data_IF_314735727043
#
_entry.id   IF_314735727043
#
_cell.length_a   1.000
_cell.length_b   1.000
_cell.length_c   1.000
_cell.angle_alpha   90.00
_cell.angle_beta   90.00
_cell.angle_gamma   90.00
#
_symmetry.space_group_name_H-M   'P 1'
#
loop_
_entity.id
_entity.type
_entity.pdbx_description
1 polymer ?
#
# COMPACT_ATOMS: atom_id res chain seq x y z
N UNK A 1 -36.67 -79.79 23.18
CA UNK A 1 -37.68 -79.54 24.43
C UNK A 1 -39.14 -79.20 23.69
N UNK A 2 -40.15 -80.38 23.01
CA UNK A 2 -40.52 -81.50 23.92
C UNK A 2 -42.05 -81.10 25.02
N UNK A 3 -42.84 -80.04 24.35
CA UNK A 3 -43.93 -80.13 24.88
C UNK A 3 -45.19 -80.06 24.18
N UNK A 4 -45.55 -81.13 23.58
CA UNK A 4 -46.70 -80.62 22.48
C UNK A 4 -47.44 -81.70 21.33
N UNK A 5 -47.16 -82.39 22.11
CA UNK A 5 -47.99 -83.86 22.00
C UNK A 5 -49.39 -84.19 22.65
N UNK A 6 -49.47 -83.60 23.40
CA UNK A 6 -50.84 -84.21 23.84
C UNK A 6 -52.22 -83.52 23.49
N UNK A 7 -52.32 -82.96 22.47
CA UNK A 7 -53.41 -82.01 22.21
C UNK A 7 -54.27 -82.50 21.21
N UNK A 8 -54.22 -84.31 20.59
CA UNK A 8 -54.77 -84.83 19.40
C UNK A 8 -55.36 -86.39 20.12
N UNK A 9 -56.38 -85.98 20.69
CA UNK A 9 -57.29 -87.38 21.07
C UNK A 9 -58.53 -87.04 20.74
N UNK A 10 -58.40 -86.75 18.94
CA UNK A 10 -59.68 -86.62 18.57
C UNK A 10 -60.64 -87.76 19.03
N UNK A 11 -62.08 -88.03 19.08
CA UNK A 11 -62.75 -88.84 19.55
C UNK A 11 -62.53 -89.53 18.55
N UNK A 12 -62.61 -91.04 18.19
CA UNK A 12 -62.36 -91.85 16.92
C UNK A 12 -63.64 -92.28 16.75
N UNK A 13 -64.68 -92.50 17.84
CA UNK A 13 -66.06 -92.86 17.56
C UNK A 13 -66.58 -91.85 16.99
N UNK A 14 -66.75 -90.47 16.52
CA UNK A 14 -67.15 -89.66 16.04
C UNK A 14 -66.97 -89.34 14.68
N UNK A 15 -65.78 -89.87 14.20
CA UNK A 15 -65.20 -89.86 12.89
C UNK A 15 -65.85 -91.41 11.93
N UNK A 16 -66.41 -92.42 12.94
CA UNK A 16 -66.58 -93.91 12.18
C UNK A 16 -68.46 -93.46 11.98
N UNK A 17 -69.31 -92.67 12.37
CA UNK A 17 -70.46 -92.56 12.14
C UNK A 17 -70.86 -91.36 10.66
N UNK A 18 -69.59 -91.16 10.17
CA UNK A 18 -69.52 -89.46 9.19
C UNK A 18 -69.97 -90.84 7.68
N UNK A 19 -70.60 -90.02 6.95
CA UNK A 19 -70.79 -90.90 5.73
C UNK A 19 -69.20 -90.66 5.04
N UNK A 20 -68.81 -91.22 4.61
CA UNK A 20 -67.33 -91.54 3.71
C UNK A 20 -67.62 -90.41 2.24
N UNK A 21 -68.68 -90.19 1.40
CA UNK A 21 -68.85 -89.12 0.73
C UNK A 21 -68.68 -87.83 1.23
N UNK A 22 -68.99 -87.38 2.96
CA UNK A 22 -68.95 -86.15 3.41
C UNK A 22 -67.77 -86.11 4.21
N UNK A 23 -67.05 -87.46 4.60
CA UNK A 23 -65.62 -86.63 5.31
C UNK A 23 -64.84 -86.67 4.11
N UNK A 24 -64.92 -87.33 2.19
CA UNK A 24 -64.16 -87.03 1.26
C UNK A 24 -64.16 -85.33 1.09
N UNK A 25 -65.58 -84.80 1.29
CA UNK A 25 -65.91 -83.69 0.92
C UNK A 25 -64.72 -82.60 1.90
N UNK A 26 -65.12 -82.67 2.93
CA UNK A 26 -64.45 -82.05 4.04
C UNK A 26 -62.79 -82.25 4.10
N UNK A 27 -62.40 -83.13 3.95
CA UNK A 27 -60.72 -82.94 3.26
C UNK A 27 -60.57 -82.53 2.13
N UNK A 28 -61.77 -82.49 0.85
CA UNK A 28 -61.09 -81.66 0.10
C UNK A 28 -61.56 -80.01 0.08
N UNK A 29 -62.24 -79.81 1.12
CA UNK A 29 -62.21 -78.29 1.30
C UNK A 29 -60.86 -78.29 2.61
N UNK A 30 -60.58 -79.10 3.35
CA UNK A 30 -59.40 -78.52 4.01
C UNK A 30 -58.14 -78.34 3.18
N UNK A 31 -57.92 -79.04 2.44
CA UNK A 31 -57.00 -78.97 1.17
C UNK A 31 -56.78 -77.47 0.49
N UNK A 32 -58.23 -77.47 0.04
CA UNK A 32 -58.71 -76.14 -0.43
C UNK A 32 -57.67 -74.95 0.59
N UNK A 33 -58.51 -75.24 1.31
CA UNK A 33 -58.27 -74.03 2.80
C UNK A 33 -56.55 -74.11 2.70
N UNK A 34 -56.21 -75.34 3.27
CA UNK A 34 -55.03 -75.42 3.26
C UNK A 34 -53.19 -74.95 1.91
N UNK A 35 -53.94 -75.09 0.96
CA UNK A 35 -53.62 -74.37 -0.17
C UNK A 35 -53.62 -73.04 -0.62
N UNK A 36 -54.84 -72.62 -0.24
CA UNK A 36 -54.86 -71.39 0.37
C UNK A 36 -53.80 -69.97 1.00
N UNK A 37 -53.97 -71.19 2.40
CA UNK A 37 -52.82 -70.29 3.46
C UNK A 37 -51.62 -70.64 2.93
N UNK A 38 -51.12 -71.57 2.61
CA UNK A 38 -49.74 -72.26 2.19
C UNK A 38 -49.22 -70.48 1.06
N UNK A 39 -50.37 -70.12 -0.49
CA UNK A 39 -50.06 -69.24 -1.46
C UNK A 39 -50.57 -67.99 -0.47
N UNK A 40 -50.79 -68.07 0.80
CA UNK A 40 -50.83 -66.46 1.35
C UNK A 40 -49.80 -66.47 1.78
N UNK A 41 -49.13 -67.21 2.32
CA UNK A 41 -47.93 -67.36 3.50
C UNK A 41 -46.60 -67.33 2.12
N UNK A 42 -46.93 -67.78 1.58
CA UNK A 42 -45.73 -67.67 0.33
C UNK A 42 -45.52 -66.06 -0.13
N UNK A 43 -46.75 -65.75 -0.20
CA UNK A 43 -46.95 -64.19 -0.37
C UNK A 43 -46.24 -63.37 0.39
N UNK A 44 -46.74 -63.62 1.58
CA UNK A 44 -45.94 -62.90 3.06
C UNK A 44 -44.68 -63.13 3.07
N UNK A 45 -43.81 -64.04 3.24
CA UNK A 45 -42.45 -64.58 2.94
C UNK A 45 -41.91 -63.89 2.01
N UNK A 46 -42.24 -63.53 0.17
CA UNK A 46 -41.66 -62.83 -0.42
C UNK A 46 -41.73 -61.43 0.03
N UNK A 47 -42.78 -60.87 0.15
CA UNK A 47 -43.07 -59.42 0.83
C UNK A 47 -42.02 -58.95 2.38
N UNK A 48 -41.68 -60.11 2.87
CA UNK A 48 -40.80 -59.75 4.00
C UNK A 48 -39.67 -60.28 3.54
N UNK A 49 -38.85 -60.98 2.60
CA UNK A 49 -37.82 -60.85 2.15
C UNK A 49 -37.43 -59.58 1.29
N UNK A 50 -38.66 -59.08 0.80
CA UNK A 50 -38.27 -57.63 -0.43
C UNK A 50 -38.06 -56.44 1.14
N UNK A 51 -38.70 -56.56 1.98
CA UNK A 51 -38.33 -55.42 3.37
C UNK A 51 -37.23 -55.78 3.51
N UNK A 52 -36.63 -57.14 3.85
CA UNK A 52 -35.51 -57.23 4.68
C UNK A 52 -34.74 -56.82 3.79
N UNK A 53 -34.37 -57.03 2.44
CA UNK A 53 -33.62 -56.59 1.81
C UNK A 53 -33.29 -54.96 1.04
N UNK A 54 -34.25 -54.36 1.17
CA UNK A 54 -34.67 -52.77 1.20
C UNK A 54 -34.18 -52.28 2.69
N UNK A 55 -34.12 -52.73 3.63
CA UNK A 55 -33.55 -52.12 4.94
C UNK A 55 -32.12 -52.48 5.08
N UNK A 56 -31.56 -53.76 4.67
CA UNK A 56 -30.00 -53.94 4.95
C UNK A 56 -29.58 -53.08 3.54
N UNK A 57 -29.89 -52.57 2.57
CA UNK A 57 -29.58 -51.43 1.88
C UNK A 57 -29.57 -50.14 2.22
N UNK A 58 -30.84 -50.10 2.67
CA UNK A 58 -31.10 -48.31 3.64
C UNK A 58 -29.35 -48.39 4.57
N UNK A 59 -29.52 -49.79 5.58
CA UNK A 59 -28.08 -49.53 6.65
C UNK A 59 -27.02 -49.60 6.17
N UNK A 60 -26.85 -50.30 5.03
CA UNK A 60 -25.71 -49.85 4.10
C UNK A 60 -25.07 -47.89 3.43
N UNK A 61 -26.35 -48.10 3.09
CA UNK A 61 -26.49 -46.47 2.80
C UNK A 61 -26.25 -45.58 3.80
N UNK A 62 -26.76 -46.11 5.36
CA UNK A 62 -26.73 -45.42 5.96
C UNK A 62 -25.38 -45.62 7.01
N UNK A 63 -24.40 -46.06 6.84
CA UNK A 63 -22.97 -46.35 7.13
C UNK A 63 -22.56 -45.62 6.45
N UNK A 64 -22.42 -45.99 5.01
CA UNK A 64 -21.64 -45.00 3.47
C UNK A 64 -22.18 -43.23 4.32
N UNK A 65 -22.99 -43.19 4.33
CA UNK A 65 -23.83 -41.48 4.26
C UNK A 65 -22.21 -41.40 5.95
N UNK A 66 -22.59 -42.02 6.74
CA UNK A 66 -22.06 -41.70 8.53
C UNK A 66 -20.22 -41.38 8.04
N UNK A 67 -19.92 -42.47 7.30
CA UNK A 67 -18.45 -42.66 6.88
C UNK A 67 -18.02 -41.18 6.20
N UNK A 68 -18.84 -40.85 5.00
CA UNK A 68 -18.18 -39.89 4.51
C UNK A 68 -18.68 -38.60 5.49
N UNK A 69 -19.68 -38.72 6.44
CA UNK A 69 -19.83 -37.37 7.24
C UNK A 69 -18.86 -37.63 8.25
N UNK A 70 -18.11 -38.18 8.60
CA UNK A 70 -16.60 -38.72 9.60
C UNK A 70 -15.75 -38.26 8.60
N UNK A 71 -15.53 -38.07 7.48
CA UNK A 71 -14.11 -37.46 6.98
C UNK A 71 -14.54 -36.09 6.96
N UNK A 72 -15.39 -35.70 6.35
CA UNK A 72 -15.55 -34.57 5.72
C UNK A 72 -16.15 -33.43 7.14
N UNK A 73 -16.34 -34.08 8.10
CA UNK A 73 -16.66 -33.43 9.30
C UNK A 73 -16.13 -33.97 10.79
N UNK A 74 -15.31 -34.21 11.02
CA UNK A 74 -14.63 -34.18 12.11
C UNK A 74 -15.26 -33.64 13.74
N UNK A 75 -15.92 -32.59 13.43
CA UNK A 75 -16.91 -32.59 14.71
C UNK A 75 -18.38 -32.72 14.81
N UNK A 76 -18.48 -33.68 14.38
CA UNK A 76 -19.97 -34.09 14.19
C UNK A 76 -20.02 -35.34 14.56
N UNK A 77 -19.03 -36.13 15.40
CA UNK A 77 -19.28 -37.29 16.13
C UNK A 77 -20.40 -37.32 17.24
N UNK A 78 -20.36 -36.05 17.74
CA UNK A 78 -21.36 -36.09 18.91
C UNK A 78 -22.68 -36.52 18.75
N UNK A 79 -23.24 -35.93 17.27
CA UNK A 79 -25.10 -35.79 16.73
C UNK A 79 -24.97 -36.75 15.97
N UNK A 80 -24.17 -37.60 15.56
CA UNK A 80 -24.86 -39.09 14.99
C UNK A 80 -25.09 -39.91 16.10
N UNK A 81 -24.05 -40.38 17.22
CA UNK A 81 -24.52 -41.01 18.40
C UNK A 81 -25.56 -40.58 19.14
N UNK A 82 -25.67 -39.07 19.31
CA UNK A 82 -27.17 -38.95 19.79
C UNK A 82 -28.01 -39.75 19.23
N UNK A 83 -28.55 -39.36 17.80
CA UNK A 83 -29.32 -39.46 17.12
C UNK A 83 -29.57 -41.26 16.94
N UNK A 84 -28.51 -41.91 17.13
CA UNK A 84 -28.34 -43.30 17.20
C UNK A 84 -28.57 -44.09 18.49
N UNK A 85 -28.86 -42.84 19.49
CA UNK A 85 -29.49 -43.60 20.69
C UNK A 85 -30.75 -43.22 21.05
N UNK A 86 -30.65 -42.30 20.41
CA UNK A 86 -32.63 -41.42 20.92
C UNK A 86 -33.60 -41.76 19.34
N UNK A 87 -34.57 -42.44 20.07
CA UNK A 87 -35.70 -42.67 18.93
C UNK A 87 -36.36 -41.70 18.27
N UNK A 88 -35.78 -40.20 18.61
CA UNK A 88 -36.59 -39.12 17.74
C UNK A 88 -35.82 -39.06 16.72
N UNK A 89 -37.12 -38.70 16.19
CA UNK A 89 -37.22 -38.66 14.13
C UNK A 89 -35.95 -37.18 14.31
N UNK A 90 -34.69 -37.19 13.29
CA UNK A 90 -33.95 -36.43 13.15
C UNK A 90 -34.54 -34.89 12.23
N UNK A 91 -34.46 -34.12 12.97
CA UNK A 91 -34.89 -32.72 12.23
C UNK A 91 -34.57 -32.24 10.67
N UNK A 92 -35.27 -33.08 9.71
CA UNK A 92 -34.71 -32.70 8.15
C UNK A 92 -35.38 -31.48 8.18
N UNK A 93 -35.53 -30.59 8.74
CA UNK A 93 -35.77 -28.93 8.04
C UNK A 93 -34.27 -28.36 9.04
N UNK A 94 -33.35 -28.73 10.29
CA UNK A 94 -32.75 -28.23 10.67
C UNK A 94 -31.03 -28.91 10.20
N UNK A 95 -31.05 -29.31 9.67
CA UNK A 95 -30.47 -30.41 8.45
C UNK A 95 -30.59 -29.46 7.55
N UNK A 96 -31.19 -29.02 6.48
CA UNK A 96 -31.69 -28.48 5.69
C UNK A 96 -31.23 -27.06 5.71
N UNK A 97 -31.52 -26.56 7.17
CA UNK A 97 -30.80 -24.89 7.48
C UNK A 97 -29.48 -24.61 7.29
N UNK A 98 -29.09 -25.95 8.21
CA UNK A 98 -27.35 -25.87 8.40
C UNK A 98 -26.74 -26.09 6.98
N UNK A 99 -27.34 -26.87 6.49
CA UNK A 99 -26.53 -27.39 4.80
C UNK A 99 -26.71 -26.06 4.02
N UNK A 100 -27.70 -24.98 4.19
CA UNK A 100 -27.94 -23.88 3.25
C UNK A 100 -26.90 -22.77 4.00
N UNK A 101 -27.07 -22.77 5.25
CA UNK A 101 -25.66 -22.20 5.70
C UNK A 101 -24.62 -22.22 5.37
N UNK A 102 -24.10 -23.68 5.17
CA UNK A 102 -22.21 -24.14 4.96
C UNK A 102 -22.45 -23.62 3.49
N UNK A 103 -23.62 -24.12 2.54
CA UNK A 103 -23.19 -23.95 1.12
C UNK A 103 -22.94 -22.13 1.14
N UNK A 104 -23.55 -21.52 1.80
CA UNK A 104 -23.54 -19.69 1.76
C UNK A 104 -22.11 -19.31 2.11
N UNK A 105 -21.62 -20.01 3.20
CA UNK A 105 -19.85 -19.66 3.51
C UNK A 105 -19.44 -20.29 2.68
N UNK A 106 -19.34 -21.41 2.06
CA UNK A 106 -18.20 -22.22 0.73
C UNK A 106 -18.57 -20.93 -0.31
N UNK A 107 -19.53 -20.28 -0.51
CA UNK A 107 -19.86 -19.38 -1.71
C UNK A 107 -18.84 -18.56 -0.94
N UNK A 108 -18.83 -17.65 -0.28
CA UNK A 108 -18.40 -16.79 0.61
C UNK A 108 -17.13 -17.08 0.54
N UNK A 109 -16.52 -17.84 1.25
CA UNK A 109 -14.67 -18.12 0.90
C UNK A 109 -14.51 -18.65 0.04
N UNK A 110 -15.15 -18.65 -0.85
CA UNK A 110 -14.67 -18.89 -2.37
C UNK A 110 -14.78 -17.75 -3.32
N UNK A 111 -15.26 -16.05 -2.55
CA UNK A 111 -15.16 -15.07 -3.30
C UNK A 111 -14.12 -14.67 -2.43
N UNK A 112 -13.53 -15.04 -1.09
CA UNK A 112 -12.87 -14.13 -0.38
C UNK A 112 -11.74 -15.17 -0.94
N UNK A 113 -11.65 -16.31 -1.59
CA UNK A 113 -10.20 -16.84 -2.53
C UNK A 113 -9.74 -15.72 -3.73
N UNK A 114 -10.96 -15.99 -4.40
CA UNK A 114 -10.57 -14.63 -5.58
C UNK A 114 -9.91 -13.65 -5.06
N UNK A 115 -10.00 -12.96 -4.38
CA UNK A 115 -10.15 -11.40 -3.57
C UNK A 115 -8.76 -11.61 -3.17
N UNK A 116 -8.36 -12.92 -2.35
CA UNK A 116 -6.98 -13.29 -2.01
C UNK A 116 -5.54 -13.29 -3.02
N UNK A 117 -6.40 -14.18 -4.13
CA UNK A 117 -5.29 -14.65 -5.05
C UNK A 117 -5.42 -13.18 -5.93
N UNK A 118 -6.26 -12.14 -6.50
CA UNK A 118 -5.72 -10.80 -6.75
C UNK A 118 -4.88 -10.37 -6.22
N UNK A 119 -5.21 -10.26 -4.97
CA UNK A 119 -3.83 -9.77 -3.67
C UNK A 119 -2.44 -9.83 -4.26
N UNK A 120 -2.35 -11.82 -4.14
CA UNK A 120 -1.18 -12.27 -4.14
C UNK A 120 -0.93 -11.98 -6.06
N UNK A 121 -1.62 -11.93 -7.10
CA UNK A 121 -1.55 -11.09 -8.46
C UNK A 121 -0.54 -9.74 -8.03
N UNK A 122 -1.31 -8.86 -7.30
CA UNK A 122 -0.60 -7.56 -7.23
C UNK A 122 0.84 -7.36 -6.72
N UNK A 123 0.66 -8.05 -5.68
CA UNK A 123 1.88 -8.15 -4.88
C UNK A 123 3.25 -8.84 -5.42
N UNK A 124 2.80 -9.90 -6.09
CA UNK A 124 4.05 -10.63 -6.97
C UNK A 124 3.64 -10.86 -8.11
N UNK A 125 3.79 -9.65 -9.48
CA UNK A 125 3.67 -9.58 -10.67
C UNK A 125 4.49 -10.64 -11.10
N UNK A 126 3.98 -11.68 -12.07
CA UNK A 126 4.57 -12.81 -12.98
C UNK A 126 4.74 -13.81 -12.48
N UNK A 127 4.92 -14.36 -10.79
CA UNK A 127 5.47 -15.41 -10.31
C UNK A 127 4.25 -16.40 -10.23
N UNK A 128 4.05 -16.96 -11.17
CA UNK A 128 3.10 -18.33 -11.71
C UNK A 128 2.73 -19.34 -10.19
N UNK A 129 4.95 -19.57 -9.52
CA UNK A 129 4.38 -20.55 -8.60
C UNK A 129 3.81 -19.97 -7.32
N UNK A 130 3.39 -18.93 -6.76
CA UNK A 130 2.68 -18.40 -5.97
C UNK A 130 0.95 -18.28 -6.24
N UNK A 131 0.67 -18.22 -7.57
CA UNK A 131 -0.73 -18.69 -8.50
C UNK A 131 -0.64 -19.71 -8.55
N UNK A 132 0.38 -20.76 -8.22
CA UNK A 132 -0.29 -22.50 -8.24
C UNK A 132 -0.61 -23.05 -6.81
N UNK A 133 -0.43 -22.01 -5.92
CA UNK A 133 -0.95 -22.34 -4.58
C UNK A 133 -2.47 -22.17 -4.25
N UNK A 134 -3.28 -20.86 -5.51
CA UNK A 134 -4.48 -21.72 -5.59
C UNK A 134 -4.84 -22.31 -6.65
N UNK A 135 -4.17 -23.56 -7.10
CA UNK A 135 -4.52 -24.53 -8.06
C UNK A 135 -5.61 -25.71 -7.02
N UNK A 136 -5.40 -25.59 -5.91
CA UNK A 136 -5.74 -26.64 -4.88
C UNK A 136 -6.75 -26.01 -4.20
N UNK A 137 -8.18 -27.31 -3.54
CA UNK A 137 -9.05 -26.90 -3.32
C UNK A 137 -8.89 -26.35 -1.88
N UNK A 138 -8.20 -26.26 -0.99
CA UNK A 138 -7.96 -25.93 0.17
C UNK A 138 -6.22 -25.41 -0.14
N UNK A 139 -6.42 -23.95 0.62
CA UNK A 139 -4.84 -23.37 0.93
C UNK A 139 -4.18 -24.17 1.93
N UNK A 140 -2.96 -25.11 1.85
CA UNK A 140 -2.40 -25.64 2.61
C UNK A 140 -1.61 -24.98 3.89
N UNK A 141 -1.72 -25.32 5.40
CA UNK A 141 -0.62 -24.40 5.88
C UNK A 141 0.94 -23.50 5.72
N UNK A 142 1.09 -24.84 4.46
CA UNK A 142 2.93 -24.29 3.72
C UNK A 142 2.69 -23.29 2.97
N UNK A 143 1.28 -23.17 2.37
CA UNK A 143 1.27 -22.17 1.25
C UNK A 143 1.56 -20.06 2.06
N UNK A 144 1.16 -20.19 3.26
CA UNK A 144 1.50 -19.06 3.99
C UNK A 144 2.72 -18.87 4.29
N UNK A 145 3.52 -19.97 4.76
CA UNK A 145 5.21 -20.51 4.67
C UNK A 145 6.18 -20.04 2.84
N UNK A 146 5.04 -20.62 2.22
CA UNK A 146 5.97 -19.74 0.77
C UNK A 146 5.60 -18.78 0.68
N UNK A 147 4.42 -17.97 0.53
CA UNK A 147 4.36 -16.83 0.44
C UNK A 147 5.26 -15.83 1.37
N UNK A 148 5.19 -16.05 2.38
CA UNK A 148 6.02 -15.63 3.50
C UNK A 148 7.83 -15.54 3.14
N UNK A 149 8.07 -16.07 2.67
CA UNK A 149 9.69 -16.46 2.22
C UNK A 149 9.57 -16.18 1.25
N UNK A 150 8.68 -15.95 0.27
CA UNK A 150 8.82 -15.23 -1.50
C UNK A 150 8.74 -13.37 -0.45
N UNK A 151 7.76 -13.26 0.26
CA UNK A 151 7.92 -11.93 0.43
C UNK A 151 9.31 -11.21 0.72
N UNK A 152 9.29 -12.03 1.89
CA UNK A 152 11.31 -11.74 2.69
C UNK A 152 11.76 -11.71 1.42
N UNK A 153 12.23 -12.27 0.39
CA UNK A 153 13.56 -12.28 -0.59
C UNK A 153 12.88 -10.69 -1.60
N UNK A 154 11.42 -10.60 -1.86
CA UNK A 154 10.92 -9.38 -2.46
C UNK A 154 11.43 -8.22 -1.64
N UNK A 155 11.48 -8.14 -0.28
CA UNK A 155 11.73 -7.29 0.33
C UNK A 155 13.45 -6.80 0.53
N UNK A 156 13.97 -8.40 0.41
CA UNK A 156 15.59 -8.33 0.56
C UNK A 156 16.22 -7.08 -0.98
N UNK A 157 15.65 -7.42 -1.97
CA UNK A 157 15.67 -7.08 -3.54
C UNK A 157 15.05 -5.57 -2.99
N UNK A 158 14.05 -5.34 -2.36
CA UNK A 158 14.08 -3.88 -2.54
C UNK A 158 14.48 -3.29 -1.56
N UNK A 159 15.05 -3.56 -0.79
CA UNK A 159 16.47 -2.76 0.55
C UNK A 159 17.61 -2.85 -0.25
N UNK A 160 18.04 -3.83 -1.39
CA UNK A 160 18.95 -3.88 -1.62
C UNK A 160 18.57 -2.45 -3.35
N UNK A 161 17.87 -2.84 -3.59
CA UNK A 161 17.28 -1.36 -4.71
C UNK A 161 17.41 -0.08 -4.01
N UNK A 162 16.59 0.26 -2.63
CA UNK A 162 16.71 1.18 -2.25
C UNK A 162 18.37 2.05 -2.01
N UNK A 163 18.98 0.95 -1.52
CA UNK A 163 20.79 0.59 -1.00
C UNK A 163 21.65 1.29 -1.47
N UNK A 164 21.19 0.73 -3.38
CA UNK A 164 21.81 0.96 -4.32
C UNK A 164 21.81 2.51 -5.11
N UNK A 165 20.30 2.96 -4.88
CA UNK A 165 19.86 4.28 -5.18
C UNK A 165 20.15 5.65 -4.56
N UNK A 166 20.25 4.75 -2.69
CA UNK A 166 21.21 5.56 -2.13
C UNK A 166 22.56 5.87 -2.38
N UNK A 167 23.02 4.81 -3.18
CA UNK A 167 24.88 5.12 -2.72
C UNK A 167 24.95 6.19 -3.77
N UNK A 168 24.45 5.73 -5.36
CA UNK A 168 24.31 6.60 -6.81
C UNK A 168 24.01 8.49 -6.42
N UNK A 169 22.60 8.47 -5.72
CA UNK A 169 22.50 9.81 -4.94
C UNK A 169 23.55 10.06 -3.90
N UNK A 170 24.17 9.59 -3.42
CA UNK A 170 25.34 10.53 -2.52
C UNK A 170 26.80 10.28 -3.31
N UNK A 171 26.60 9.36 -4.47
CA UNK A 171 27.66 9.65 -5.69
C UNK A 171 27.44 11.05 -6.07
N UNK A 172 26.50 11.29 -7.09
CA UNK A 172 25.98 12.56 -7.73
C UNK A 172 25.74 13.49 -6.67
N UNK A 173 25.45 13.61 -5.46
CA UNK A 173 25.68 14.84 -4.23
C UNK A 173 27.09 15.31 -4.34
N UNK A 174 27.88 14.32 -4.33
CA UNK A 174 29.37 14.65 -4.17
C UNK A 174 30.17 15.35 -5.80
N UNK A 175 29.60 14.57 -6.20
CA UNK A 175 30.26 15.27 -7.75
C UNK A 175 29.66 16.61 -8.00
N UNK A 176 28.53 16.81 -7.77
CA UNK A 176 28.41 18.21 -7.79
C UNK A 176 28.63 19.14 -7.16
N UNK A 177 28.94 18.49 -5.48
CA UNK A 177 29.82 19.29 -5.15
C UNK A 177 31.25 19.43 -5.11
N UNK A 178 31.67 18.65 -6.39
CA UNK A 178 32.97 18.81 -6.50
C UNK A 178 33.02 20.37 -7.65
N UNK A 179 31.90 19.93 -8.24
CA UNK A 179 32.19 20.71 -9.56
C UNK A 179 32.07 22.10 -9.17
N UNK A 180 30.52 22.48 -8.02
CA UNK A 180 30.72 23.82 -7.38
C UNK A 180 32.12 23.90 -7.17
N UNK A 181 32.72 23.26 -5.61
CA UNK A 181 33.37 23.92 -4.90
C UNK A 181 34.84 24.11 -6.63
N UNK A 182 35.10 23.45 -7.61
CA UNK A 182 35.82 23.92 -8.74
C UNK A 182 35.30 25.21 -9.25
N UNK A 183 34.08 25.49 -9.49
CA UNK A 183 33.47 26.83 -9.74
C UNK A 183 34.04 27.68 -8.97
N UNK A 184 33.44 27.70 -7.69
CA UNK A 184 34.33 28.18 -7.10
C UNK A 184 35.73 29.18 -6.83
N UNK A 185 36.14 28.01 -6.92
CA UNK A 185 37.71 28.32 -7.34
C UNK A 185 37.94 28.67 -8.72
N UNK A 186 37.62 28.91 -9.66
CA UNK A 186 37.78 29.32 -11.09
C UNK A 186 37.43 31.08 -10.94
N UNK A 187 35.73 30.94 -10.57
CA UNK A 187 35.65 32.57 -9.86
C UNK A 187 36.73 33.22 -8.76
N UNK A 188 36.83 32.58 -7.75
CA UNK A 188 37.71 33.52 -6.96
C UNK A 188 39.31 33.82 -8.11
N UNK A 189 39.89 32.79 -9.12
CA UNK A 189 40.89 33.09 -9.90
C UNK A 189 40.48 33.72 -10.58
N UNK A 190 39.31 33.70 -11.60
CA UNK A 190 38.80 35.06 -12.11
C UNK A 190 38.75 36.56 -11.43
N UNK A 191 38.59 36.60 -10.30
CA UNK A 191 37.94 38.03 -9.45
C UNK A 191 39.81 38.30 -9.45
N UNK A 192 40.65 37.73 -8.91
CA UNK A 192 42.36 38.26 -8.84
C UNK A 192 42.83 38.84 -9.85
N UNK A 193 42.53 37.33 -11.16
CA UNK A 193 43.20 38.07 -12.30
C UNK A 193 42.52 39.69 -12.75
N UNK A 194 40.75 39.79 -12.48
CA UNK A 194 40.54 40.98 -12.90
C UNK A 194 41.02 42.34 -12.21
N UNK A 195 41.29 41.83 -10.49
CA UNK A 195 42.07 43.04 -9.61
C UNK A 195 43.39 43.17 -10.08
N UNK A 196 44.04 42.00 -10.35
CA UNK A 196 45.45 42.47 -10.92
C UNK A 196 45.61 43.20 -12.22
N UNK A 197 44.64 43.06 -13.33
CA UNK A 197 44.96 43.89 -14.07
C UNK A 197 44.10 45.44 -14.01
N UNK A 198 43.01 45.49 -13.11
CA UNK A 198 42.89 46.85 -12.89
C UNK A 198 43.57 47.51 -11.72
N UNK A 199 45.03 46.88 -10.97
CA UNK A 199 46.27 47.60 -10.23
C UNK A 199 46.76 47.93 -11.44
N UNK A 200 47.11 46.85 -12.65
CA UNK A 200 47.83 47.57 -14.05
C UNK A 200 47.26 48.44 -14.16
N UNK A 201 46.04 48.79 -14.44
CA UNK A 201 45.51 49.89 -15.24
C UNK A 201 45.49 51.39 -14.75
N UNK A 202 45.42 50.81 -12.95
CA UNK A 202 45.31 52.30 -12.42
C UNK A 202 47.13 52.48 -12.12
N UNK A 203 47.95 51.69 -12.25
CA UNK A 203 49.51 51.79 -12.38
C UNK A 203 49.93 52.36 -13.44
N UNK A 204 49.19 52.02 -15.23
CA UNK A 204 49.91 52.66 -16.27
C UNK A 204 49.04 54.00 -16.04
N UNK A 205 47.45 54.56 -15.48
CA UNK A 205 47.48 55.78 -15.76
C UNK A 205 48.15 56.32 -14.72
N UNK A 206 48.67 56.07 -13.30
CA UNK A 206 49.39 56.86 -12.56
C UNK A 206 50.64 57.31 -13.34
N UNK A 207 51.70 56.55 -14.02
CA UNK A 207 52.46 57.04 -14.86
C UNK A 207 51.98 57.65 -16.15
N UNK A 208 52.01 57.10 -16.96
CA UNK A 208 51.28 58.10 -17.83
C UNK A 208 50.75 59.60 -17.34
N UNK A 209 50.04 59.81 -16.30
CA UNK A 209 49.74 61.39 -15.26
C UNK A 209 50.67 62.00 -14.75
N UNK A 210 51.94 60.93 -14.65
CA UNK A 210 53.09 61.60 -14.14
C UNK A 210 54.05 62.00 -15.34
N UNK A 211 54.28 60.92 -16.68
CA UNK A 211 54.76 61.91 -17.80
C UNK A 211 54.16 62.89 -18.43
N UNK A 212 52.87 63.16 -18.23
CA UNK A 212 52.29 64.72 -18.76
C UNK A 212 52.25 65.25 -17.96
N UNK A 213 52.37 65.39 -16.31
CA UNK A 213 52.91 65.98 -15.23
C UNK A 213 54.65 66.46 -15.69
N UNK A 214 55.66 65.94 -15.68
CA UNK A 214 56.57 65.78 -16.49
C UNK A 214 56.81 66.79 -17.83
N UNK A 215 55.76 66.36 -18.81
CA UNK A 215 56.22 67.20 -20.39
C UNK A 215 55.62 68.79 -19.52
N UNK A 216 54.31 68.93 -19.04
CA UNK A 216 53.83 70.12 -18.90
C UNK A 216 54.83 71.18 -17.75
N UNK A 217 55.79 70.48 -17.27
CA UNK A 217 56.05 70.93 -15.82
C UNK A 217 57.91 71.27 -16.39
N UNK A 218 58.07 70.20 -17.37
CA UNK A 218 59.53 70.15 -18.24
C UNK A 218 59.49 70.84 -19.36
N UNK A 219 58.59 71.37 -19.90
CA UNK A 219 58.74 71.72 -21.08
C UNK A 219 58.62 73.31 -21.25
N UNK A 220 58.77 74.11 -20.52
CA UNK A 220 59.05 75.72 -20.40
C UNK A 220 60.10 76.09 -19.61
N UNK A 221 61.41 75.61 -20.96
CA UNK A 221 62.37 76.99 -20.90
C UNK A 221 63.98 76.48 -21.36
N UNK A 222 64.14 76.71 -22.74
CA UNK A 222 65.04 77.64 -23.32
C UNK A 222 65.63 77.08 -24.44
N UNK A 223 65.09 78.32 -25.44
CA UNK A 223 65.68 78.47 -27.07
C UNK A 223 64.81 79.59 -27.81
N UNK A 224 65.10 80.92 -27.48
CA UNK A 224 64.61 81.83 -28.24
C UNK A 224 66.06 82.39 -29.19
N UNK A 225 65.98 82.28 -30.18
CA UNK A 225 67.04 83.24 -31.21
C UNK A 225 68.21 82.67 -31.63
N UNK A 226 68.62 81.97 -33.02
CA UNK A 226 68.92 82.83 -34.37
C UNK A 226 68.88 82.55 -35.47
N UNK A 227 68.35 83.48 -36.01
CA UNK A 227 68.22 83.48 -37.53
C UNK A 227 69.45 83.09 -38.38
N UNK A 228 69.85 82.01 -38.85
CA UNK A 228 70.92 81.95 -39.79
C UNK A 228 70.20 80.86 -41.33
N UNK A 229 69.91 81.79 -42.44
CA UNK A 229 69.93 81.24 -43.64
C UNK A 229 71.19 80.26 -43.79
N UNK A 230 70.76 79.08 -44.23
CA UNK A 230 71.09 78.49 -45.31
C UNK A 230 70.32 78.11 -46.09
N UNK A 231 70.06 78.41 -47.59
CA UNK A 231 69.32 79.03 -48.78
C UNK A 231 69.97 77.68 -49.73
N UNK A 232 68.76 76.38 -49.98
CA UNK A 232 69.59 75.70 -51.26
C UNK A 232 70.52 74.31 -51.17
N UNK A 233 69.85 73.46 -50.84
CA UNK A 233 69.35 72.16 -51.77
C UNK A 233 69.12 71.03 -51.21
N UNK A 234 67.74 70.71 -51.44
CA UNK A 234 67.37 69.34 -52.22
C UNK A 234 67.20 67.78 -52.05
N UNK A 235 66.02 67.86 -52.22
CA UNK A 235 65.49 66.30 -52.05
C UNK A 235 65.62 66.09 -50.28
N UNK A 236 63.89 66.37 -49.98
CA UNK A 236 63.43 64.65 -48.96
C UNK A 236 61.51 65.35 -49.05
N UNK A 237 61.63 65.73 -50.41
CA UNK A 237 59.93 65.63 -50.29
C UNK A 237 59.15 64.54 -50.27
N UNK A 238 60.01 63.54 -50.27
CA UNK A 238 59.48 61.78 -50.21
C UNK A 238 59.59 61.17 -49.08
N UNK A 239 60.13 61.19 -48.00
CA UNK A 239 60.78 61.03 -46.54
C UNK A 239 59.10 61.54 -45.79
N UNK A 240 59.50 62.96 -45.66
CA UNK A 240 58.09 63.70 -44.86
C UNK A 240 57.06 63.24 -45.24
N UNK A 241 56.47 62.99 -46.54
CA UNK A 241 55.53 62.38 -47.02
C UNK A 241 55.32 60.88 -46.70
N UNK A 242 56.45 60.29 -46.75
CA UNK A 242 56.26 58.61 -46.49
C UNK A 242 55.90 57.96 -45.01
N UNK A 243 56.29 59.33 -44.14
CA UNK A 243 56.18 59.11 -42.78
C UNK A 243 54.96 59.74 -41.97
N UNK A 244 54.14 60.75 -42.91
CA UNK A 244 52.70 60.93 -42.59
C UNK A 244 52.04 60.31 -43.16
N UNK A 245 52.16 59.57 -44.15
CA UNK A 245 51.29 58.80 -44.76
C UNK A 245 51.27 57.14 -43.82
N UNK A 246 52.51 56.89 -42.75
CA UNK A 246 52.69 55.68 -42.15
C UNK A 246 52.24 56.00 -40.86
N UNK A 247 51.91 57.55 -40.10
CA UNK A 247 51.30 57.97 -39.26
C UNK A 247 49.67 57.58 -39.51
N UNK A 248 49.57 57.66 -40.76
CA UNK A 248 48.06 57.58 -41.02
C UNK A 248 47.68 56.45 -41.31
N UNK A 249 48.61 55.11 -41.66
CA UNK A 249 47.97 53.87 -41.71
C UNK A 249 47.67 53.11 -40.39
N UNK A 250 49.18 53.89 -39.45
CA UNK A 250 48.97 53.49 -38.04
C UNK A 250 48.18 53.90 -37.42
N UNK A 251 47.28 54.93 -37.42
CA UNK A 251 45.92 55.29 -37.05
C UNK A 251 45.25 54.59 -37.35
N UNK A 252 44.59 54.37 -38.92
CA UNK A 252 44.07 53.56 -39.35
C UNK A 252 43.98 51.88 -38.94
N UNK A 253 45.46 51.51 -38.89
CA UNK A 253 45.35 50.17 -38.35
C UNK A 253 45.16 49.94 -36.83
N UNK A 254 45.54 51.40 -36.18
CA UNK A 254 44.49 51.44 -34.55
C UNK A 254 43.50 51.26 -34.76
N UNK A 255 42.24 52.49 -35.44
CA UNK A 255 40.55 52.23 -35.65
C UNK A 255 40.31 50.92 -35.76
N UNK A 256 41.33 50.24 -36.76
CA UNK A 256 40.57 48.98 -37.14
C UNK A 256 40.62 48.08 -36.11
N UNK A 257 42.14 48.24 -35.26
CA UNK A 257 42.10 46.73 -34.01
C UNK A 257 40.93 47.58 -33.10
N UNK A 258 40.91 48.65 -32.46
CA UNK A 258 40.03 49.46 -32.03
C UNK A 258 38.24 48.81 -32.23
N UNK A 259 38.35 48.54 -33.79
CA UNK A 259 36.93 48.37 -33.97
C UNK A 259 36.32 46.91 -33.69
N UNK A 260 37.62 46.01 -33.83
CA UNK A 260 37.80 44.56 -33.88
C UNK A 260 37.27 44.03 -32.53
N UNK A 261 38.03 45.01 -31.64
CA UNK A 261 37.64 44.87 -30.13
C UNK A 261 36.91 44.96 -29.63
N UNK A 262 35.74 46.15 -29.97
CA UNK A 262 34.36 46.21 -30.09
C UNK A 262 33.94 45.18 -30.15
N UNK A 263 34.19 44.44 -31.60
CA UNK A 263 33.26 43.61 -31.82
C UNK A 263 33.30 42.51 -31.25
N UNK A 264 34.85 42.07 -30.56
CA UNK A 264 34.60 40.69 -30.12
C UNK A 264 34.00 41.06 -28.83
N UNK A 265 34.34 42.03 -28.14
CA UNK A 265 33.76 42.61 -26.73
C UNK A 265 31.65 42.12 -27.01
N UNK A 266 31.25 43.00 -28.02
CA UNK A 266 29.64 43.21 -28.17
C UNK A 266 29.23 41.27 -28.37
N UNK A 267 30.18 40.32 -28.70
CA UNK A 267 30.26 39.21 -29.56
C UNK A 267 30.20 38.21 -27.41
N UNK A 268 31.01 38.62 -26.66
CA UNK A 268 31.33 37.70 -25.46
C UNK A 268 30.22 38.77 -24.90
N UNK A 269 29.50 39.86 -24.65
CA UNK A 269 28.65 40.05 -24.16
C UNK A 269 26.98 39.20 -24.91
N UNK A 270 27.25 39.37 -26.06
CA UNK A 270 25.88 38.52 -26.35
C UNK A 270 26.41 37.06 -25.96
N UNK A 271 26.63 36.40 -25.86
CA UNK A 271 27.28 34.92 -25.63
C UNK A 271 26.84 34.83 -23.89
N UNK A 272 27.66 35.66 -23.55
CA UNK A 272 26.87 36.03 -21.75
C UNK A 272 25.52 36.35 -21.14
N UNK A 273 25.07 37.25 -22.22
CA UNK A 273 23.23 37.64 -22.00
C UNK A 273 22.61 36.04 -22.62
N UNK A 274 23.17 35.45 -23.39
CA UNK A 274 22.51 34.29 -23.77
C UNK A 274 22.42 33.49 -22.62
N UNK A 275 24.06 33.12 -22.24
CA UNK A 275 23.87 32.22 -21.34
C UNK A 275 22.95 32.02 -19.55
N UNK A 276 23.05 33.83 -19.28
CA UNK A 276 22.02 34.07 -18.07
C UNK A 276 20.50 33.67 -19.10
N UNK A 277 20.18 34.10 -19.63
CA UNK A 277 18.61 34.36 -19.98
C UNK A 277 18.26 32.00 -19.64
N UNK A 278 19.22 31.68 -20.65
CA UNK A 278 19.00 30.15 -20.81
C UNK A 278 19.12 29.67 -19.08
N UNK A 279 19.76 29.76 -18.14
CA UNK A 279 19.97 29.66 -16.66
C UNK A 279 18.76 30.35 -16.25
N UNK A 280 17.78 31.83 -16.43
CA UNK A 280 17.00 31.65 -15.92
C UNK A 280 15.57 31.37 -16.86
N UNK A 281 15.72 30.49 -18.08
CA UNK A 281 15.05 29.48 -18.31
C UNK A 281 14.72 28.06 -17.63
N UNK A 282 16.03 28.07 -17.01
CA UNK A 282 16.11 26.47 -16.33
C UNK A 282 15.99 26.62 -14.93
N UNK A 283 16.10 27.80 -14.52
CA UNK A 283 15.46 28.02 -13.07
C UNK A 283 13.90 27.96 -13.27
N UNK A 284 13.33 29.10 -13.93
CA UNK A 284 11.70 28.94 -14.42
C UNK A 284 10.88 27.28 -14.58
N UNK A 285 12.05 26.44 -15.34
CA UNK A 285 11.40 25.07 -15.24
C UNK A 285 11.72 24.34 -14.44
N UNK A 286 12.97 24.63 -13.53
CA UNK A 286 12.33 23.63 -11.86
C UNK A 286 11.66 24.02 -11.11
N UNK A 287 11.19 26.10 -11.04
CA UNK A 287 10.28 26.32 -10.32
C UNK A 287 9.00 25.30 -10.65
N UNK A 288 8.68 25.38 -11.62
CA UNK A 288 7.38 24.68 -12.12
C UNK A 288 7.31 23.59 -11.83
N UNK A 289 8.20 22.57 -11.86
CA UNK A 289 8.49 20.98 -11.41
C UNK A 289 8.37 21.34 -10.21
N UNK A 290 9.09 21.81 -9.32
CA UNK A 290 8.96 22.00 -7.42
C UNK A 290 7.68 22.43 -7.35
N UNK A 291 6.93 23.45 -8.08
CA UNK A 291 4.99 23.57 -8.02
C UNK A 291 4.43 22.06 -8.04
N UNK A 292 4.89 21.85 -9.42
CA UNK A 292 4.26 20.50 -9.98
C UNK A 292 4.07 19.63 -8.66
N UNK A 293 5.49 19.13 -8.21
CA UNK A 293 5.84 18.08 -7.43
C UNK A 293 5.17 18.72 -5.42
N UNK A 294 5.36 20.00 -5.37
CA UNK A 294 4.76 20.17 -4.00
C UNK A 294 3.07 19.93 -4.65
N UNK A 295 2.42 20.53 -5.39
CA UNK A 295 1.03 19.95 -5.82
C UNK A 295 0.45 18.54 -5.48
N UNK A 296 1.21 17.65 -6.27
CA UNK A 296 1.45 16.36 -6.33
C UNK A 296 1.70 15.39 -4.70
N UNK A 297 2.21 16.43 -4.27
CA UNK A 297 2.87 15.98 -2.48
C UNK A 297 1.22 16.33 -1.68
N UNK A 298 0.57 17.40 -1.55
CA UNK A 298 -0.60 17.74 -1.20
C UNK A 298 -1.77 16.70 -1.93
N UNK A 299 -1.56 16.57 -2.58
CA UNK A 299 -2.70 15.81 -3.78
C UNK A 299 -2.28 14.27 -2.98
N UNK A 300 -1.27 13.44 -2.63
CA UNK A 300 -1.12 12.24 -1.78
C UNK A 300 -1.51 12.73 -0.49
N UNK A 301 -1.21 13.33 0.21
CA UNK A 301 -1.71 13.93 1.53
C UNK A 301 -3.24 13.73 1.66
N UNK A 302 -3.49 14.87 1.37
CA UNK A 302 -5.13 14.45 0.97
C UNK A 302 -5.90 13.28 0.84
N UNK A 303 -5.47 12.71 -0.01
CA UNK A 303 -5.43 11.25 -0.63
C UNK A 303 -5.37 10.56 0.61
N UNK A 304 -4.72 10.14 0.94
CA UNK A 304 -4.03 9.62 2.86
C UNK A 304 -4.83 9.59 3.74
N UNK A 305 -5.13 11.27 3.99
CA UNK A 305 -6.20 11.67 5.18
C UNK A 305 -7.44 11.13 4.67
N UNK A 306 -8.57 11.17 3.29
CA UNK A 306 -9.67 10.74 3.49
C UNK A 306 -9.71 9.56 3.10
N UNK A 307 -8.61 8.74 2.62
CA UNK A 307 -8.26 7.27 3.13
C UNK A 307 -8.35 6.66 4.44
N UNK A 308 -7.85 6.95 5.52
CA UNK A 308 -7.91 7.34 6.70
C UNK A 308 -9.15 6.87 7.43
N UNK A 309 -9.73 8.76 6.39
CA UNK A 309 -11.08 8.88 7.33
C UNK A 309 -12.17 8.17 7.12
N UNK A 310 -12.19 7.30 5.72
CA UNK A 310 -12.91 6.53 5.05
C UNK A 310 -12.98 4.97 5.65
N UNK A 311 -11.71 4.35 6.18
CA UNK A 311 -11.66 3.55 6.74
C UNK A 311 -12.12 3.92 8.70
N UNK A 312 -11.98 5.12 8.94
CA UNK A 312 -12.56 5.16 10.52
C UNK A 312 -13.88 5.13 10.16
N UNK A 313 -14.34 5.56 9.38
CA UNK A 313 -15.82 5.56 9.46
C UNK A 313 -16.65 4.44 9.15
N UNK A 314 -16.51 3.52 8.00
CA UNK A 314 -16.56 2.21 8.02
C UNK A 314 -16.01 1.24 9.46
N UNK A 315 -15.15 1.42 10.02
CA UNK A 315 -14.89 0.69 11.06
C UNK A 315 -16.27 1.22 12.76
N UNK A 316 -16.47 2.42 12.66
CA UNK A 316 -17.24 2.90 13.63
C UNK A 316 -18.70 1.99 12.94
N UNK A 317 -18.87 2.16 11.67
CA UNK A 317 -20.03 1.32 11.27
C UNK A 317 -20.17 0.08 11.57
N UNK A 318 -19.43 -0.39 11.40
CA UNK A 318 -19.06 -2.18 12.08
C UNK A 318 -18.96 -1.91 13.16
N UNK A 319 -18.56 -1.18 14.19
CA UNK A 319 -18.78 -1.42 15.52
C UNK A 319 -20.30 -0.71 16.28
N UNK A 320 -20.85 -0.39 15.71
CA UNK A 320 -22.24 0.23 15.56
C UNK A 320 -22.86 -0.71 15.40
N UNK A 321 -22.67 -1.75 14.49
CA UNK A 321 -23.54 -3.08 13.96
C UNK A 321 -23.09 -3.87 14.96
N UNK A 322 -21.94 -4.17 15.25
CA UNK A 322 -21.73 -5.51 16.45
C UNK A 322 -22.24 -5.04 18.17
N UNK A 323 -22.34 -3.75 18.11
CA UNK A 323 -23.02 -3.71 19.27
C UNK A 323 -24.43 -3.65 18.90
N UNK A 324 -25.43 -3.22 18.37
CA UNK A 324 -26.51 -3.83 17.94
C UNK A 324 -26.95 -5.33 18.06
N UNK A 325 -25.46 -6.05 17.69
CA UNK A 325 -25.60 -7.67 17.74
C UNK A 325 -25.39 -8.29 19.11
N UNK A 326 -25.60 -7.39 20.05
CA UNK A 326 -24.54 -7.71 21.09
C UNK A 326 -22.92 -8.82 21.29
N UNK A 327 -21.92 -8.34 20.41
CA UNK A 327 -21.18 -8.88 20.27
C UNK A 327 -19.75 -7.95 20.29
N UNK A 328 -20.17 -7.03 21.46
CA UNK A 328 -18.56 -6.32 21.61
C UNK A 328 -17.21 -6.80 22.08
N UNK A 329 -17.25 -7.69 22.34
CA UNK A 329 -16.27 -8.32 23.29
C UNK A 329 -15.21 -8.78 22.08
N UNK A 330 -15.93 -9.48 21.26
CA UNK A 330 -15.03 -10.05 20.04
C UNK A 330 -14.59 -8.94 18.89
N UNK A 331 -15.44 -7.67 18.54
CA UNK A 331 -15.27 -6.63 18.08
C UNK A 331 -14.31 -5.54 18.66
N UNK A 332 -14.06 -5.40 20.05
CA UNK A 332 -13.10 -4.72 20.56
C UNK A 332 -11.70 -5.26 20.59
N UNK A 333 -11.85 -6.74 20.73
CA UNK A 333 -9.93 -7.37 20.59
C UNK A 333 -9.64 -6.59 19.62
N UNK A 334 -10.75 -6.70 17.99
CA UNK A 334 -10.16 -6.66 16.10
C UNK A 334 -10.03 -5.40 16.62
N UNK A 335 -10.54 -4.34 17.18
CA UNK A 335 -10.31 -2.74 16.49
C UNK A 335 -9.13 -2.42 17.31
N UNK A 336 -8.77 -3.11 18.93
CA UNK A 336 -7.78 -2.66 19.42
C UNK A 336 -6.43 -3.15 18.62
N UNK A 337 -6.42 -4.59 17.73
CA UNK A 337 -5.24 -4.96 17.26
C UNK A 337 -5.14 -4.39 15.91
N UNK A 338 -6.13 -3.38 15.05
CA UNK A 338 -6.18 -2.71 14.02
C UNK A 338 -5.66 -1.01 14.36
N UNK A 339 -6.04 -0.54 15.49
CA UNK A 339 -5.65 0.78 15.95
C UNK A 339 -4.29 0.20 16.40
N UNK A 340 -3.52 -0.54 17.14
CA UNK A 340 -2.14 -0.40 17.12
C UNK A 340 -1.27 -0.73 16.04
N UNK A 341 -2.06 -1.42 15.44
CA UNK A 341 -1.09 -1.89 13.62
C UNK A 341 -0.99 -0.44 13.11
N UNK A 342 -2.08 0.64 13.21
CA UNK A 342 -2.44 1.42 12.23
C UNK A 342 -1.67 2.77 12.99
N UNK A 343 -1.52 2.67 14.31
CA UNK A 343 -0.32 3.23 15.13
C UNK A 343 1.54 3.33 14.87
N UNK A 344 1.38 1.51 15.09
CA UNK A 344 2.82 1.29 14.90
C UNK A 344 2.96 1.73 13.00
N UNK A 345 2.43 1.73 11.86
CA UNK A 345 2.75 1.47 11.11
C UNK A 345 2.77 3.24 10.86
N UNK A 346 2.46 4.02 11.16
CA UNK A 346 2.08 5.75 11.34
C UNK A 346 3.44 6.24 11.83
N UNK A 347 3.68 5.13 13.12
CA UNK A 347 5.47 5.39 13.94
C UNK A 347 6.51 5.41 12.87
N UNK A 348 6.35 4.41 12.17
CA UNK A 348 7.79 3.43 11.79
C UNK A 348 7.41 4.17 10.05
N UNK A 349 6.47 5.39 9.68
CA UNK A 349 6.46 5.95 8.23
C UNK A 349 7.83 7.44 8.24
N UNK A 350 8.66 7.64 9.53
CA UNK A 350 8.84 8.64 9.59
C UNK A 350 10.40 8.32 10.88
N UNK A 351 10.42 7.36 10.70
CA UNK A 351 11.89 6.70 11.64
C UNK A 351 12.82 5.91 11.62
N UNK A 352 14.50 6.27 11.14
CA UNK A 352 15.43 5.47 10.95
C UNK A 352 16.38 6.28 11.26
N UNK A 353 16.30 6.76 12.36
CA UNK A 353 17.70 7.22 13.39
C UNK A 353 17.58 7.34 14.62
N UNK A 354 18.38 6.86 15.23
CA UNK A 354 18.51 7.27 16.76
C UNK A 354 19.32 8.90 17.21
N UNK A 355 19.66 9.24 16.32
CA UNK A 355 19.62 10.58 16.08
C UNK A 355 18.89 11.44 15.74
N UNK A 356 17.77 11.23 15.11
CA UNK A 356 16.50 12.00 15.53
C UNK A 356 15.85 11.72 16.74
N UNK A 357 15.64 11.28 17.83
CA UNK A 357 15.29 11.43 18.96
C UNK A 357 16.43 11.87 19.91
N UNK A 358 17.66 12.22 19.45
CA UNK A 358 18.15 13.31 20.45
C UNK A 358 18.28 14.63 19.15
N UNK A 359 17.71 15.09 18.44
CA UNK A 359 17.57 16.27 17.82
C UNK A 359 16.13 16.97 17.82
N UNK A 360 14.98 15.72 18.44
CA UNK A 360 14.07 15.74 19.17
C UNK A 360 14.12 16.49 19.99
N UNK A 361 14.40 15.83 20.82
CA UNK A 361 14.64 16.24 22.28
C UNK A 361 15.33 17.89 22.30
N UNK A 362 15.96 18.42 21.25
CA UNK A 362 16.68 19.47 21.05
C UNK A 362 15.81 20.49 20.62
N UNK A 363 14.91 20.13 19.74
CA UNK A 363 13.99 20.95 18.87
C UNK A 363 12.48 21.04 19.46
N UNK A 364 12.01 19.96 20.48
CA UNK A 364 11.07 20.50 21.54
C UNK A 364 11.01 21.57 22.20
N UNK A 365 12.52 22.44 22.98
CA UNK A 365 12.81 23.58 23.08
C UNK A 365 12.82 24.79 22.67
N UNK A 366 12.80 24.31 21.56
CA UNK A 366 13.08 25.82 20.70
C UNK A 366 11.65 26.00 19.16
N UNK A 367 10.92 25.18 19.62
CA UNK A 367 9.35 25.49 18.68
C UNK A 367 8.51 25.65 19.72
N UNK A 368 8.37 26.50 20.26
CA UNK A 368 7.50 26.85 21.13
C UNK A 368 6.30 28.30 20.48
N UNK A 369 6.71 28.61 19.73
CA UNK A 369 6.32 30.00 19.13
C UNK A 369 5.61 29.47 17.82
N UNK A 370 6.01 28.56 16.55
CA UNK A 370 5.14 28.50 15.21
C UNK A 370 4.93 27.14 14.95
N UNK A 371 3.68 26.90 15.17
CA UNK A 371 2.65 25.57 14.18
C UNK A 371 1.70 25.51 15.38
N UNK A 372 0.67 26.29 15.73
CA UNK A 372 0.07 25.66 16.49
C UNK A 372 -1.90 25.48 15.49
N UNK A 373 -1.57 25.29 14.15
CA UNK A 373 -2.51 25.30 12.85
C UNK A 373 -2.70 24.02 12.55
N UNK A 374 -1.57 23.12 12.79
CA UNK A 374 -1.71 21.37 12.50
C UNK A 374 -1.67 20.79 13.57
N UNK A 375 -1.92 20.82 14.66
CA UNK A 375 -2.59 20.25 15.51
C UNK A 375 -3.56 19.39 16.05
N UNK A 376 -4.97 20.08 15.03
CA UNK A 376 -6.16 20.58 15.59
C UNK A 376 -6.85 18.78 15.08
N UNK A 377 -6.25 17.90 13.78
CA UNK A 377 -6.44 16.89 13.39
C UNK A 377 -5.86 16.09 14.83
N UNK A 378 -4.59 16.26 14.88
CA UNK A 378 -4.05 14.89 15.90
C UNK A 378 -4.92 15.26 17.54
N UNK A 379 -5.38 16.27 17.96
CA UNK A 379 -6.42 16.52 18.82
C UNK A 379 -7.81 16.36 18.87
N UNK A 380 -8.30 15.99 17.52
CA UNK A 380 -9.19 15.34 16.85
C UNK A 380 -8.91 13.78 17.35
N UNK A 381 -7.88 13.14 16.92
CA UNK A 381 -8.10 11.78 16.82
C UNK A 381 -7.65 11.29 17.87
N UNK A 382 -7.22 12.24 18.63
CA UNK A 382 -6.67 11.72 20.24
C UNK A 382 -7.82 11.46 21.09
N UNK A 383 -8.95 12.98 20.76
CA UNK A 383 -9.90 13.06 21.34
C UNK A 383 -10.73 11.77 21.28
N UNK A 384 -11.21 11.31 19.85
CA UNK A 384 -11.76 10.22 19.04
C UNK A 384 -11.53 9.06 19.89
N UNK A 385 -9.79 9.03 20.56
CA UNK A 385 -9.17 7.67 20.81
C UNK A 385 -10.25 7.65 22.35
N UNK A 386 -9.71 9.12 22.91
CA UNK A 386 -9.99 8.74 24.29
C UNK A 386 -11.61 8.39 24.30
N UNK A 387 -12.54 9.50 23.85
CA UNK A 387 -13.60 8.74 23.64
C UNK A 387 -14.14 7.47 23.21
N UNK A 388 -13.15 6.95 22.67
CA UNK A 388 -13.61 4.60 22.26
C UNK A 388 -12.93 4.84 23.68
N UNK A 389 -12.07 4.97 24.33
CA UNK A 389 -11.24 4.23 25.61
C UNK A 389 -12.49 4.80 26.61
N UNK A 390 -13.21 5.63 26.79
CA UNK A 390 -13.84 5.85 27.96
C UNK A 390 -15.08 5.46 28.12
N UNK A 391 -16.00 4.85 26.44
CA UNK A 391 -17.10 4.36 26.39
C UNK A 391 -17.11 3.06 26.47
N UNK A 392 -15.65 2.35 26.18
CA UNK A 392 -15.15 0.89 26.52
C UNK A 392 -15.26 0.53 27.71
N UNK A 393 -15.12 1.82 28.57
CA UNK A 393 -14.61 1.73 29.68
C UNK A 393 -15.83 1.88 31.23
N UNK A 394 -16.53 2.69 30.09
CA UNK A 394 -18.16 2.58 30.73
C UNK A 394 -18.76 1.18 30.36
N UNK A 395 -18.89 0.55 29.10
CA UNK A 395 -19.15 -0.51 28.60
C UNK A 395 -18.54 -1.60 30.03
N UNK A 396 -17.61 -1.45 30.03
CA UNK A 396 -16.97 -2.71 31.39
C UNK A 396 -17.76 -2.70 32.54
N UNK A 397 -18.57 -1.01 32.82
CA UNK A 397 -18.43 -1.42 34.25
C UNK A 397 -19.70 -1.38 34.60
N UNK A 398 -20.49 -2.39 33.47
CA UNK A 398 -21.81 -2.57 33.62
C UNK A 398 -22.90 -1.44 33.72
N UNK A 399 -22.79 -0.35 33.66
CA UNK A 399 -23.82 0.52 33.88
C UNK A 399 -24.57 0.54 32.29
N UNK A 400 -25.24 0.15 32.99
CA UNK A 400 -27.06 0.44 31.80
C UNK A 400 -26.85 1.47 31.17
N UNK A 401 -26.27 1.90 30.33
CA UNK A 401 -26.86 2.77 29.10
C UNK A 401 -28.58 3.15 28.94
N UNK A 402 -29.54 4.24 29.69
CA UNK A 402 -30.17 4.39 29.43
C UNK A 402 -30.12 4.86 27.52
N UNK A 403 -31.09 4.38 27.00
CA UNK A 403 -31.27 4.01 25.47
C UNK A 403 -31.49 5.65 25.12
N UNK A 404 -32.14 6.48 26.12
CA UNK A 404 -32.09 7.78 25.62
C UNK A 404 -31.28 8.60 25.17
N UNK A 405 -29.97 8.05 25.59
CA UNK A 405 -28.78 9.10 25.39
C UNK A 405 -27.95 8.74 23.51
N UNK A 406 -28.68 7.36 23.39
CA UNK A 406 -28.52 6.75 21.63
C UNK A 406 -29.54 7.42 20.94
N UNK A 407 -30.53 8.08 21.15
CA UNK A 407 -31.17 8.67 20.15
C UNK A 407 -31.45 10.13 20.11
N UNK A 408 -30.36 10.96 21.57
CA UNK A 408 -30.27 12.35 21.10
C UNK A 408 -28.56 12.21 20.84
N UNK A 409 -28.84 13.35 19.49
CA UNK A 409 -27.34 13.72 18.80
C UNK A 409 -26.06 13.43 20.17
N UNK A 410 -25.22 12.49 19.39
CA UNK A 410 -23.83 12.43 19.76
C UNK A 410 -23.05 13.10 20.23
N UNK A 411 -23.09 14.57 19.88
CA UNK A 411 -22.00 15.53 19.72
C UNK A 411 -22.35 16.60 20.63
N UNK A 412 -23.37 16.52 21.42
CA UNK A 412 -23.62 17.78 22.61
C UNK A 412 -22.76 17.54 23.63
N UNK A 413 -21.78 16.42 24.06
CA UNK A 413 -20.77 16.59 24.74
C UNK A 413 -19.87 17.26 24.48
N UNK A 414 -19.52 17.43 23.13
CA UNK A 414 -18.35 17.63 22.27
C UNK A 414 -18.46 19.37 22.52
N UNK A 415 -19.77 19.81 22.07
CA UNK A 415 -19.97 21.32 21.75
C UNK A 415 -19.80 21.73 23.08
N UNK A 416 -20.08 21.66 24.40
CA UNK A 416 -19.62 22.13 25.84
C UNK A 416 -18.50 21.72 26.08
N UNK A 417 -17.31 20.94 25.27
CA UNK A 417 -16.33 20.91 25.84
C UNK A 417 -15.11 22.12 24.96
N UNK A 418 -15.81 22.55 23.69
CA UNK A 418 -15.10 23.76 23.16
C UNK A 418 -15.51 24.65 22.98
N UNK A 419 -16.52 25.29 23.94
CA UNK A 419 -16.59 26.32 24.80
C UNK A 419 -15.81 27.26 25.71
N UNK A 420 -15.20 25.92 26.05
CA UNK A 420 -13.83 26.51 27.16
C UNK A 420 -12.62 26.65 26.70
#
# INVERSE_FOLDING_TARGET
>A
MAAGAAAMDVDLQAVENIPRDTLVALLKRKDKESKAHAAKLEKLEERYVKVVRFNKILMEDRTSFQSFCHEFLPESDGVFEEAAAQETPTNLAELQRQLRAWKGAAEAAGEDRKVFQQFVELVFPGQDAALQLFNRPALGSDAFDVLLQRWMVLEDLQNQSIASINVMAREQVLAHSQEFQAAINSRQDSERRTQDLQDQLTKMAREKAQMLTQRLHGGGGQGTGSAEAPSVASSSSAADQAELRELREQRAAADRRERESREVAERHEQVLQASIDEQRAEVRRLKRELDRLSDESEHRVVFTYLTVALGLTFQLTKFVQAVRQRKLHEFGSRLIKQLRSLCYAIATEDSDSAETKKLAANLVEKRKVQRMNSLAPLLSAASLVFLVIRLLRHARKGAVMDEDILEGNPFLPLQQYLLL
#
